data_IF_246798725626
#
_entry.id   IF_246798725626
#
_cell.length_a   1.000
_cell.length_b   1.000
_cell.length_c   1.000
_cell.angle_alpha   90.00
_cell.angle_beta   90.00
_cell.angle_gamma   90.00
#
_symmetry.space_group_name_H-M   'P 1'
#
loop_
_entity.id
_entity.type
_entity.pdbx_description
1 polymer ?
#
# COMPACT_ATOMS: atom_id res chain seq x y z
N UNK A 1 -14.23 21.25 14.76
CA UNK A 1 -13.14 21.24 15.67
C UNK A 1 -12.16 19.76 15.59
N UNK A 2 -12.45 18.56 15.66
CA UNK A 2 -12.06 17.07 15.37
C UNK A 2 -11.59 17.58 13.78
N UNK A 3 -12.19 17.86 12.92
CA UNK A 3 -12.00 17.91 11.30
C UNK A 3 -10.20 18.32 11.35
N UNK A 4 -10.15 19.25 11.36
CA UNK A 4 -9.13 20.93 11.73
C UNK A 4 -7.87 19.77 12.20
N UNK A 5 -8.20 19.24 13.69
CA UNK A 5 -7.28 18.48 14.49
C UNK A 5 -6.76 17.42 13.44
N UNK A 6 -7.70 16.15 13.24
CA UNK A 6 -7.25 15.18 12.05
C UNK A 6 -6.49 15.89 10.72
N UNK A 7 -7.12 16.52 9.73
CA UNK A 7 -6.49 17.28 8.53
C UNK A 7 -5.61 18.33 8.59
N UNK A 8 -5.50 18.77 9.58
CA UNK A 8 -4.63 20.30 10.24
C UNK A 8 -5.12 21.25 9.12
N UNK A 9 -6.51 21.53 8.50
CA UNK A 9 -7.07 21.83 7.57
C UNK A 9 -8.34 22.51 8.15
N UNK A 10 -9.04 23.92 7.80
CA UNK A 10 -10.07 24.17 8.13
C UNK A 10 -10.68 24.12 6.86
N UNK A 11 -11.73 23.33 6.95
CA UNK A 11 -12.46 22.33 5.80
C UNK A 11 -14.12 22.92 5.88
N UNK A 12 -15.08 22.90 4.93
CA UNK A 12 -16.40 22.94 4.79
C UNK A 12 -16.95 20.84 4.64
N UNK A 13 -17.26 20.95 5.52
CA UNK A 13 -17.41 19.51 5.78
C UNK A 13 -18.99 19.01 4.84
N UNK A 14 -19.65 19.79 4.34
CA UNK A 14 -21.06 19.84 3.56
C UNK A 14 -20.36 19.44 2.01
N UNK A 15 -19.49 20.61 1.65
CA UNK A 15 -18.75 20.48 0.90
C UNK A 15 -17.83 19.13 0.53
N UNK A 16 -17.43 18.57 1.60
CA UNK A 16 -16.45 17.75 1.96
C UNK A 16 -17.20 16.35 1.55
N UNK A 17 -18.10 16.25 2.23
CA UNK A 17 -19.14 14.98 1.81
C UNK A 17 -19.59 14.96 0.57
N UNK A 18 -19.60 15.82 -0.26
CA UNK A 18 -20.28 15.49 -1.08
C UNK A 18 -19.19 15.87 -2.61
N UNK A 19 -18.21 16.24 -1.83
CA UNK A 19 -16.52 15.55 -3.23
C UNK A 19 -16.47 14.06 -2.90
N UNK A 20 -17.06 13.43 -1.81
CA UNK A 20 -16.36 12.25 -0.80
C UNK A 20 -17.58 10.74 -1.87
N UNK A 21 -18.45 11.82 -2.01
CA UNK A 21 -19.92 10.73 -3.24
C UNK A 21 -19.08 10.80 -4.36
N UNK A 22 -18.60 11.78 -4.72
CA UNK A 22 -18.29 11.92 -6.37
C UNK A 22 -17.11 11.52 -6.79
N UNK A 23 -15.81 11.02 -5.77
CA UNK A 23 -15.07 10.15 -5.82
C UNK A 23 -15.35 8.75 -5.76
N UNK A 24 -16.13 8.22 -4.58
CA UNK A 24 -16.71 6.89 -4.34
C UNK A 24 -17.21 6.41 -5.61
N UNK A 25 -18.64 7.34 -6.74
CA UNK A 25 -18.61 7.00 -7.97
C UNK A 25 -17.40 7.00 -9.39
N UNK A 26 -16.61 8.01 -8.85
CA UNK A 26 -15.71 7.71 -9.52
C UNK A 26 -14.53 6.54 -9.70
N UNK A 27 -14.37 5.99 -8.51
CA UNK A 27 -13.75 4.84 -8.00
C UNK A 27 -14.25 3.80 -8.11
N UNK A 28 -16.27 3.75 -8.21
CA UNK A 28 -16.55 2.32 -8.23
C UNK A 28 -16.79 2.13 -9.75
N UNK A 29 -16.50 3.43 -11.06
CA UNK A 29 -16.47 3.08 -12.22
C UNK A 29 -15.38 2.47 -12.92
N UNK A 30 -14.47 2.99 -12.23
CA UNK A 30 -12.99 2.74 -12.48
C UNK A 30 -12.78 1.11 -12.33
N UNK A 31 -13.31 0.80 -10.96
CA UNK A 31 -13.04 -0.75 -10.54
C UNK A 31 -14.23 -1.49 -11.40
N UNK A 32 -14.79 -1.30 -12.13
CA UNK A 32 -15.50 -1.58 -13.41
C UNK A 32 -15.28 -1.62 -14.35
N UNK A 33 -14.49 -1.05 -15.03
CA UNK A 33 -13.16 -0.86 -16.12
C UNK A 33 -12.23 -1.91 -15.80
N UNK A 34 -11.57 -1.91 -14.59
CA UNK A 34 -10.61 -2.41 -14.17
C UNK A 34 -11.32 -4.57 -14.02
N UNK A 35 -12.02 -4.73 -13.87
CA UNK A 35 -12.67 -5.57 -14.24
C UNK A 35 -12.53 -6.46 -15.54
N UNK A 36 -13.41 -5.86 -16.18
CA UNK A 36 -13.46 -6.11 -17.66
C UNK A 36 -12.02 -6.51 -18.22
N UNK A 37 -10.84 -5.70 -17.62
CA UNK A 37 -10.15 -5.95 -17.96
C UNK A 37 -8.59 -7.08 -17.72
N UNK A 38 -9.54 -8.25 -16.25
CA UNK A 38 -8.95 -9.31 -15.76
C UNK A 38 -9.53 -9.85 -16.45
N UNK A 39 -11.01 -10.43 -16.59
CA UNK A 39 -12.06 -11.13 -17.35
C UNK A 39 -12.87 -10.36 -18.57
N UNK A 40 -12.88 -10.42 -19.42
CA UNK A 40 -13.47 -10.16 -20.33
C UNK A 40 -14.94 -9.74 -19.84
N UNK A 41 -15.83 -8.81 -19.34
CA UNK A 41 -17.04 -8.78 -19.65
C UNK A 41 -17.43 -9.15 -18.24
N UNK A 42 -16.79 -9.56 -17.36
CA UNK A 42 -16.96 -9.73 -15.65
C UNK A 42 -17.16 -8.50 -15.32
N UNK A 43 -17.98 -8.44 -14.09
CA UNK A 43 -18.37 -8.01 -12.96
C UNK A 43 -17.46 -7.61 -11.79
N UNK A 44 -17.27 -6.95 -11.18
CA UNK A 44 -15.63 -6.73 -9.94
C UNK A 44 -16.32 -7.81 -9.54
N UNK A 45 -17.27 -8.52 -8.73
CA UNK A 45 -17.16 -9.78 -7.72
C UNK A 45 -16.69 -11.26 -8.18
N UNK A 46 -16.67 -11.07 -10.05
CA UNK A 46 -16.54 -11.77 -10.79
C UNK A 46 -14.95 -12.23 -10.85
N UNK A 47 -14.27 -11.01 -11.55
CA UNK A 47 -12.94 -10.55 -11.58
C UNK A 47 -12.20 -10.84 -10.13
N UNK A 48 -12.94 -10.42 -8.95
CA UNK A 48 -11.95 -11.11 -7.60
C UNK A 48 -12.45 -12.05 -6.84
N UNK A 49 -12.96 -13.24 -7.84
CA UNK A 49 -13.18 -14.63 -7.07
C UNK A 49 -12.21 -15.25 -8.44
N UNK A 50 -12.13 -14.44 -9.62
CA UNK A 50 -11.14 -15.38 -11.01
C UNK A 50 -10.02 -14.74 -9.83
N UNK A 51 -9.29 -13.75 -9.72
CA UNK A 51 -8.30 -13.63 -8.90
C UNK A 51 -7.46 -14.36 -8.09
N UNK A 52 -8.98 -14.74 -6.64
CA UNK A 52 -8.49 -15.90 -5.68
C UNK A 52 -8.44 -16.89 -6.36
N UNK A 53 -8.55 -17.22 -7.35
CA UNK A 53 -8.65 -19.01 -7.59
C UNK A 53 -7.57 -19.17 -8.92
N UNK A 54 -7.43 -17.95 -9.56
CA UNK A 54 -6.24 -18.14 -10.78
C UNK A 54 -5.34 -16.96 -10.77
N UNK A 55 -5.15 -16.32 -9.27
CA UNK A 55 -4.52 -14.92 -9.78
C UNK A 55 -2.84 -15.29 -9.46
N UNK A 56 -2.22 -14.65 -9.87
CA UNK A 56 -0.54 -15.34 -9.13
C UNK A 56 -0.74 -15.26 -7.91
N UNK A 57 0.38 -16.44 -7.28
CA UNK A 57 0.21 -16.47 -5.55
C UNK A 57 1.35 -16.44 -4.83
N UNK A 58 1.73 -15.68 -4.00
CA UNK A 58 3.70 -15.96 -3.28
C UNK A 58 3.10 -17.24 -2.40
N UNK A 59 3.58 -18.43 -2.17
CA UNK A 59 3.39 -18.59 -0.92
C UNK A 59 4.22 -19.19 -0.17
N UNK A 60 3.97 -18.79 1.52
CA UNK A 60 5.15 -18.67 2.11
C UNK A 60 5.52 -17.23 2.94
N UNK A 61 5.60 -17.04 4.07
CA UNK A 61 5.65 -15.92 4.64
C UNK A 61 6.56 -15.30 4.43
N UNK A 62 8.23 -16.07 3.80
CA UNK A 62 9.37 -15.66 3.67
C UNK A 62 9.30 -14.86 2.15
N UNK A 63 8.84 -15.71 1.38
CA UNK A 63 8.79 -15.24 -0.21
C UNK A 63 7.75 -13.82 -0.24
N UNK A 64 6.88 -13.97 0.56
CA UNK A 64 6.23 -12.45 0.48
C UNK A 64 7.18 -11.72 0.79
N UNK A 65 7.62 -11.54 2.16
CA UNK A 65 8.59 -10.51 2.42
C UNK A 65 9.50 -10.27 1.44
N UNK A 66 10.07 -11.18 0.82
CA UNK A 66 11.24 -11.23 -0.35
C UNK A 66 10.91 -9.83 -1.38
N UNK A 67 9.42 -10.77 -2.29
CA UNK A 67 8.52 -10.00 -3.12
C UNK A 67 7.98 -8.79 -2.95
N UNK A 68 7.79 -8.67 -1.55
CA UNK A 68 7.43 -6.87 -1.09
C UNK A 68 8.79 -5.75 -1.10
N UNK A 69 9.81 -6.52 -0.74
CA UNK A 69 11.22 -5.90 -0.50
C UNK A 69 11.62 -5.37 -1.56
N UNK A 70 11.89 -6.63 -2.69
CA UNK A 70 11.94 -5.75 -4.33
C UNK A 70 11.24 -5.31 -4.98
N UNK A 71 9.72 -5.43 -4.55
CA UNK A 71 8.89 -4.40 -5.28
C UNK A 71 8.81 -3.07 -4.67
N UNK A 72 9.20 -2.80 -3.39
CA UNK A 72 10.01 -1.46 -2.75
C UNK A 72 11.26 -0.78 -3.14
N UNK A 73 12.01 -1.78 -3.29
CA UNK A 73 13.33 -1.29 -4.07
C UNK A 73 13.47 -0.63 -5.65
N UNK A 74 12.65 -1.71 -6.31
CA UNK A 74 12.15 -0.82 -7.57
C UNK A 74 11.55 0.45 -8.05
N UNK A 75 10.18 0.25 -6.56
CA UNK A 75 9.74 1.27 -6.38
C UNK A 75 10.92 2.86 -6.37
N UNK A 76 11.56 2.48 -5.53
CA UNK A 76 12.88 3.48 -5.27
C UNK A 76 13.68 4.17 -6.37
N UNK A 77 14.14 2.92 -7.31
CA UNK A 77 14.79 3.30 -7.80
C UNK A 77 14.14 3.69 -9.40
N UNK A 78 12.80 3.12 -9.50
CA UNK A 78 12.00 4.37 -10.76
C UNK A 78 11.95 5.58 -10.27
N UNK A 79 11.73 5.84 -8.96
CA UNK A 79 11.27 7.55 -8.30
C UNK A 79 12.24 8.35 -8.03
N UNK A 80 13.40 7.42 -7.89
CA UNK A 80 14.46 8.37 -7.27
C UNK A 80 15.41 9.35 -8.45
N UNK A 81 15.44 10.69 -8.35
CA UNK A 81 15.90 11.42 -9.70
C UNK A 81 14.63 11.55 -10.44
N UNK A 82 14.29 10.98 -10.93
CA UNK A 82 12.62 11.10 -11.99
C UNK A 82 11.71 12.01 -11.21
N UNK A 83 10.92 11.92 -10.29
CA UNK A 83 9.62 12.40 -9.53
C UNK A 83 9.52 13.08 -7.96
N UNK A 84 11.32 12.01 -7.58
CA UNK A 84 11.74 12.99 -6.05
C UNK A 84 12.79 12.79 -5.97
N UNK A 85 13.62 13.55 -5.19
CA UNK A 85 14.95 13.47 -4.51
C UNK A 85 14.55 12.87 -3.64
N UNK A 86 15.03 11.52 -2.92
CA UNK A 86 15.16 10.51 -2.31
C UNK A 86 16.22 10.57 -1.47
N UNK A 87 16.62 10.98 -0.37
CA UNK A 87 17.37 11.03 0.95
C UNK A 87 17.84 9.62 1.01
N UNK A 88 19.29 9.35 0.78
CA UNK A 88 20.05 7.93 0.37
C UNK A 88 19.70 7.40 1.69
N UNK A 89 19.61 8.03 3.39
CA UNK A 89 19.36 7.01 4.34
C UNK A 89 17.30 6.53 4.38
N UNK A 90 16.84 7.01 3.28
CA UNK A 90 15.12 6.52 3.15
C UNK A 90 15.08 5.22 1.85
N UNK A 91 16.32 4.96 1.21
CA UNK A 91 16.74 4.27 -0.06
C UNK A 91 16.77 3.19 0.17
N UNK A 92 17.20 3.19 1.60
CA UNK A 92 17.76 1.70 1.91
C UNK A 92 16.52 1.25 3.04
N UNK A 93 15.85 0.79 2.47
CA UNK A 93 14.31 0.40 3.42
C UNK A 93 13.99 -1.24 3.39
N UNK A 94 13.91 -1.73 4.48
CA UNK A 94 13.86 -3.57 4.95
C UNK A 94 12.34 -3.73 5.06
N UNK A 95 11.92 -4.51 4.14
CA UNK A 95 10.87 -5.47 4.60
C UNK A 95 11.02 -6.76 5.52
N UNK A 96 10.17 -6.34 6.41
CA UNK A 96 10.36 -7.59 7.42
C UNK A 96 8.92 -8.37 7.77
N UNK A 97 8.80 -9.32 8.37
CA UNK A 97 7.96 -10.17 8.85
C UNK A 97 7.75 -10.04 10.42
N UNK A 98 6.54 -10.06 10.87
CA UNK A 98 6.25 -9.73 12.52
C UNK A 98 5.99 -11.02 13.24
N UNK A 99 6.51 -11.47 14.24
CA UNK A 99 6.05 -12.16 14.96
C UNK A 99 4.85 -12.66 14.64
N UNK A 100 4.22 -14.18 15.01
CA UNK A 100 2.77 -14.49 15.30
C UNK A 100 2.03 -14.00 16.24
N UNK A 101 0.74 -13.47 15.83
CA UNK A 101 0.14 -12.77 16.91
C UNK A 101 -0.02 -10.80 16.48
N UNK A 102 0.93 -10.46 15.61
CA UNK A 102 0.78 -8.73 15.30
C UNK A 102 -0.08 -8.82 14.47
N UNK A 103 -0.36 -7.27 13.87
CA UNK A 103 -0.78 -6.80 12.75
C UNK A 103 -0.88 -7.26 11.51
N UNK A 104 -2.22 -7.72 10.90
CA UNK A 104 -2.75 -8.08 10.17
C UNK A 104 -2.59 -7.96 8.51
N UNK A 105 -2.28 -6.42 8.87
CA UNK A 105 -2.25 -5.78 7.19
C UNK A 105 -0.62 -5.09 7.63
N UNK A 106 -0.06 -5.07 6.67
CA UNK A 106 1.12 -3.81 6.29
C UNK A 106 1.04 -3.14 6.90
N UNK A 107 2.17 -2.45 7.89
CA UNK A 107 2.17 -0.69 8.44
C UNK A 107 3.76 -0.84 8.23
N UNK A 108 4.08 1.21 8.48
CA UNK A 108 5.45 1.46 8.27
C UNK A 108 6.03 1.76 10.15
N UNK A 109 7.09 1.45 10.42
CA UNK A 109 7.78 2.01 11.28
C UNK A 109 8.67 3.18 11.35
N UNK A 110 8.93 4.26 12.22
CA UNK A 110 9.91 5.60 11.69
C UNK A 110 10.83 4.85 12.63
N UNK A 111 12.06 4.65 11.77
CA UNK A 111 13.67 4.77 12.27
C UNK A 111 13.54 5.03 14.01
N UNK A 112 14.01 4.12 14.82
CA UNK A 112 14.72 4.75 16.12
C UNK A 112 16.11 5.39 15.28
N UNK A 113 16.82 6.67 16.10
CA UNK A 113 18.08 7.23 15.25
C UNK A 113 19.02 6.49 15.82
N UNK A 114 19.64 5.39 14.66
CA UNK A 114 20.72 5.12 15.38
C UNK A 114 22.49 5.86 15.28
N UNK A 115 22.67 5.46 16.41
CA UNK A 115 24.39 6.55 16.78
C UNK A 115 25.13 6.21 15.58
N UNK A 116 25.01 5.39 14.10
CA UNK A 116 25.68 5.15 13.24
C UNK A 116 25.10 5.61 12.23
N UNK A 117 24.54 6.72 11.55
CA UNK A 117 24.84 7.11 10.26
C UNK A 117 24.21 6.73 9.00
N UNK A 118 23.26 5.08 9.29
CA UNK A 118 22.49 4.68 8.25
C UNK A 118 20.91 4.20 8.43
N UNK A 119 20.19 5.74 8.46
CA UNK A 119 18.69 4.91 8.45
C UNK A 119 18.21 4.17 7.19
N UNK A 120 17.07 3.06 7.67
CA UNK A 120 17.31 2.25 6.58
C UNK A 120 15.13 1.89 6.80
N UNK A 121 14.35 2.69 5.94
CA UNK A 121 13.29 2.50 6.27
C UNK A 121 12.00 1.08 6.72
N UNK A 122 11.68 1.16 7.24
CA UNK A 122 11.09 -0.69 7.67
C UNK A 122 9.08 -0.59 7.38
N UNK A 123 9.02 -1.58 6.48
CA UNK A 123 7.78 -2.42 5.73
C UNK A 123 7.39 -3.91 7.08
N UNK A 124 6.56 -3.73 7.28
CA UNK A 124 5.98 -4.54 8.09
C UNK A 124 5.21 -5.59 7.18
N UNK A 125 5.14 -6.60 6.97
CA UNK A 125 3.86 -7.27 6.44
C UNK A 125 3.48 -8.61 7.57
N UNK A 126 1.89 -8.40 7.62
CA UNK A 126 1.22 -9.39 8.41
C UNK A 126 1.53 -10.95 7.95
N UNK A 127 1.50 -12.29 8.86
CA UNK A 127 1.19 -13.01 8.73
C UNK A 127 0.25 -13.53 7.04
N UNK A 128 0.71 -14.10 6.41
CA UNK A 128 -0.01 -14.99 5.87
C UNK A 128 -1.25 -15.73 5.90
N UNK A 129 -2.23 -16.02 5.86
CA UNK A 129 -3.13 -16.85 5.78
C UNK A 129 -2.71 -18.64 6.19
N UNK A 130 -3.12 -19.00 6.46
CA UNK A 130 -2.92 -20.62 6.90
C UNK A 130 -3.07 -21.48 5.71
#
# INVERSE_FOLDING_TARGET
MFARLRTGADIDLAKTYDWGWTEYRCLAAQLEQQARLVVPDASVPEAMRHLDTAGDVVEGVEQIRLRLHELTCRAIADLDGTYFEIADPVKDIETRVVPKGSAAAPYYTRQPLRPQGLAHGRVVAGPARP
#
